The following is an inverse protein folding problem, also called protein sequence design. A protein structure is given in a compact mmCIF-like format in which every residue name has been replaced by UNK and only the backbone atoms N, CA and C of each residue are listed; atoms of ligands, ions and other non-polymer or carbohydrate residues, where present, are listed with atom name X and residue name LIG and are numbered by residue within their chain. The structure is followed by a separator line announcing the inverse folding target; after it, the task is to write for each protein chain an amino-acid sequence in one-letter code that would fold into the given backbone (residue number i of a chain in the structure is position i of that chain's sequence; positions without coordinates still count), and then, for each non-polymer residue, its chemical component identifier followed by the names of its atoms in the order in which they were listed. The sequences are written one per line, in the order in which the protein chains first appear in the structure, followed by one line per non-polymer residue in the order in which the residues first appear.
data_IF_432189928297
#
_entry.id   IF_432189928297
#
_cell.length_a   1.000
_cell.length_b   1.000
_cell.length_c   1.000
_cell.angle_alpha   90.00
_cell.angle_beta   90.00
_cell.angle_gamma   90.00
#
_symmetry.space_group_name_H-M   'P 1'
#
loop_
_entity.id
_entity.type
_entity.pdbx_description
1 polymer ?
#
# COMPACT_ATOMS: atom_id res chain seq x y z
N UNK A 1 7.27 5.48 -32.28
CA UNK A 1 6.66 4.87 -32.66
C UNK A 1 5.68 5.35 -32.00
N UNK A 2 4.10 5.56 -32.41
CA UNK A 2 3.04 6.39 -31.35
C UNK A 2 2.83 5.11 -30.18
N UNK A 3 2.29 5.64 -29.09
CA UNK A 3 2.06 4.42 -28.05
C UNK A 3 0.36 4.30 -28.62
N UNK A 4 -0.12 2.83 -27.91
CA UNK A 4 -1.01 2.58 -28.64
C UNK A 4 -2.70 2.93 -27.90
N UNK A 5 -3.58 3.03 -28.63
CA UNK A 5 -5.00 4.36 -27.86
C UNK A 5 -5.35 3.61 -26.95
N UNK A 6 -5.02 2.63 -26.28
CA UNK A 6 -5.57 2.55 -24.89
C UNK A 6 -4.37 2.87 -23.77
N UNK A 7 -3.52 3.03 -23.87
CA UNK A 7 -2.14 3.72 -23.21
C UNK A 7 -2.85 5.31 -23.36
N UNK A 8 -2.89 5.68 -24.58
CA UNK A 8 -3.06 7.06 -24.47
C UNK A 8 -4.29 7.78 -23.65
N UNK A 9 -5.47 6.94 -23.64
CA UNK A 9 -6.78 7.47 -23.15
C UNK A 9 -6.60 6.85 -21.40
N UNK A 10 -5.46 5.66 -21.04
CA UNK A 10 -4.94 5.41 -19.41
C UNK A 10 -4.21 6.93 -18.82
N UNK A 11 -3.38 7.06 -19.63
CA UNK A 11 -2.74 8.62 -19.26
C UNK A 11 -3.84 9.49 -18.92
N UNK A 12 -4.76 10.06 -20.54
CA UNK A 12 -5.81 10.71 -20.43
C UNK A 12 -6.56 10.67 -18.56
N UNK A 13 -7.20 9.46 -18.46
CA UNK A 13 -7.72 9.39 -17.67
C UNK A 13 -7.03 9.83 -16.41
N UNK A 14 -5.92 9.25 -15.86
CA UNK A 14 -5.16 9.72 -14.90
C UNK A 14 -5.20 10.77 -14.94
N UNK A 15 -4.58 11.53 -15.70
CA UNK A 15 -4.42 12.96 -15.82
C UNK A 15 -5.18 13.97 -15.48
N UNK A 16 -6.77 13.48 -15.97
CA UNK A 16 -8.08 14.28 -15.74
C UNK A 16 -8.27 13.73 -13.98
N UNK A 17 -8.48 12.84 -13.47
CA UNK A 17 -8.12 12.73 -12.16
C UNK A 17 -7.78 13.57 -11.69
N UNK A 18 -6.46 14.25 -11.72
CA UNK A 18 -5.92 14.81 -11.27
C UNK A 18 -6.39 16.14 -11.03
N UNK A 19 -7.18 16.58 -12.02
CA UNK A 19 -7.48 17.58 -12.60
C UNK A 19 -8.58 18.16 -11.89
N UNK A 20 -8.77 19.42 -11.02
CA UNK A 20 -10.14 20.38 -10.88
C UNK A 20 -11.05 20.62 -12.21
N UNK A 21 -10.19 20.83 -13.23
CA UNK A 21 -10.94 21.30 -14.57
C UNK A 21 -11.14 20.23 -15.30
N UNK A 22 -10.83 19.42 -15.67
CA UNK A 22 -10.71 17.72 -16.01
C UNK A 22 -11.32 16.81 -15.63
N UNK A 23 -11.81 16.62 -14.15
CA UNK A 23 -12.11 15.48 -13.31
C UNK A 23 -13.46 14.75 -14.39
N UNK A 24 -14.15 15.50 -14.52
CA UNK A 24 -15.39 15.68 -14.63
C UNK A 24 -15.33 14.24 -16.52
N UNK A 25 -14.38 14.46 -17.30
CA UNK A 25 -13.82 13.82 -18.30
C UNK A 25 -13.32 12.36 -18.13
N UNK A 26 -12.86 11.90 -16.41
CA UNK A 26 -11.51 11.16 -16.34
C UNK A 26 -12.27 9.90 -16.94
N UNK A 27 -13.90 9.27 -16.52
CA UNK A 27 -14.74 7.88 -16.55
C UNK A 27 -14.58 8.12 -18.06
N UNK A 28 -15.37 9.19 -18.92
CA UNK A 28 -15.19 8.51 -20.30
C UNK A 28 -13.94 8.03 -20.88
N UNK A 29 -12.55 8.99 -20.65
CA UNK A 29 -11.38 8.38 -20.59
C UNK A 29 -11.10 7.22 -20.06
N UNK A 30 -11.41 6.57 -19.12
CA UNK A 30 -10.98 5.60 -18.55
C UNK A 30 -12.12 4.10 -19.21
N UNK A 31 -13.22 4.58 -20.01
CA UNK A 31 -14.16 3.57 -20.70
C UNK A 31 -13.93 3.53 -22.38
N UNK A 32 -13.09 4.54 -22.77
CA UNK A 32 -12.06 4.22 -23.71
C UNK A 32 -10.93 3.28 -23.87
N UNK A 33 -9.89 4.12 -22.89
CA UNK A 33 -9.17 2.82 -21.78
C UNK A 33 -9.17 1.33 -22.56
N UNK A 34 -9.87 0.83 -21.53
CA UNK A 34 -10.79 0.02 -21.53
C UNK A 34 -11.01 -0.52 -22.49
N UNK A 35 -12.35 0.09 -23.60
CA UNK A 35 -12.64 -0.19 -24.61
C UNK A 35 -11.76 -0.58 -26.07
N UNK A 36 -10.47 -0.26 -26.18
CA UNK A 36 -9.33 -0.39 -26.74
C UNK A 36 -8.34 -1.49 -26.04
N UNK A 37 -8.12 -1.45 -24.77
CA UNK A 37 -7.33 -2.28 -24.63
C UNK A 37 -7.82 -4.28 -24.60
N UNK A 38 -9.27 -3.92 -24.54
CA UNK A 38 -10.01 -5.19 -24.57
C UNK A 38 -10.39 -5.63 -26.21
N UNK A 39 -10.35 -4.68 -26.96
CA UNK A 39 -10.08 -4.79 -28.57
C UNK A 39 -8.83 -5.18 -29.06
N UNK A 40 -7.58 -4.44 -28.74
CA UNK A 40 -5.83 -5.12 -28.69
C UNK A 40 -6.27 -7.08 -28.30
N UNK A 41 -6.78 -6.98 -27.15
CA UNK A 41 -6.26 -8.79 -26.77
C UNK A 41 -7.30 -9.46 -27.61
N UNK A 42 -8.14 -8.84 -27.86
CA UNK A 42 -9.07 -9.78 -29.01
C UNK A 42 -8.62 -10.41 -30.39
N UNK A 43 -7.68 -9.19 -30.81
CA UNK A 43 -6.69 -9.74 -32.58
C UNK A 43 -6.22 -10.77 -31.76
N UNK A 44 -5.81 -11.55 -33.70
CA UNK A 44 -5.28 -12.81 -33.39
C UNK A 44 -3.91 -12.71 -33.49
N UNK A 45 -3.06 -11.70 -33.44
CA UNK A 45 -1.66 -11.63 -33.74
C UNK A 45 -1.26 -11.73 -32.04
N UNK A 46 -0.73 -12.45 -31.66
CA UNK A 46 0.14 -12.36 -30.36
C UNK A 46 1.21 -11.43 -30.46
N UNK A 47 1.80 -10.51 -31.42
CA UNK A 47 2.72 -10.00 -31.92
C UNK A 47 2.46 -8.42 -31.27
N UNK A 48 0.86 -8.21 -31.06
CA UNK A 48 0.61 -6.78 -30.42
C UNK A 48 0.52 -6.58 -29.18
N UNK A 49 0.90 -7.34 -28.47
CA UNK A 49 0.89 -7.23 -26.58
C UNK A 49 2.19 -6.77 -26.19
N UNK A 50 2.52 -5.47 -25.90
CA UNK A 50 4.10 -4.71 -26.09
C UNK A 50 3.64 -4.11 -23.97
N UNK A 51 4.62 -3.38 -24.13
CA UNK A 51 4.74 -3.18 -22.55
C UNK A 51 3.72 -1.93 -22.41
N UNK A 52 3.60 -1.25 -23.46
CA UNK A 52 2.76 -0.29 -23.09
C UNK A 52 1.20 -0.62 -22.99
N UNK A 53 0.72 -1.79 -23.24
CA UNK A 53 -0.47 -2.71 -22.91
C UNK A 53 0.01 -2.96 -21.15
N UNK A 54 0.85 -3.46 -20.85
CA UNK A 54 1.55 -3.07 -19.42
C UNK A 54 0.83 -1.99 -18.52
N UNK A 55 1.77 -1.11 -18.71
CA UNK A 55 1.33 0.22 -18.90
C UNK A 55 -0.09 0.54 -18.64
N UNK A 56 -0.93 0.81 -19.75
CA UNK A 56 -2.26 0.66 -19.63
C UNK A 56 -3.17 -0.16 -18.93
N UNK A 57 -2.99 -1.08 -18.11
CA UNK A 57 -3.65 -2.07 -17.25
C UNK A 57 -3.28 -1.77 -15.90
N UNK A 58 -1.59 -1.02 -15.59
CA UNK A 58 -1.86 -0.59 -14.60
C UNK A 58 -2.28 0.91 -14.31
N UNK A 59 -2.34 1.47 -15.13
CA UNK A 59 -3.02 2.81 -15.06
C UNK A 59 -4.68 3.13 -14.77
N UNK A 60 -5.19 1.60 -15.64
CA UNK A 60 -6.65 1.05 -15.30
C UNK A 60 -6.79 1.21 -14.13
N UNK A 61 -5.70 0.05 -13.33
CA UNK A 61 -6.12 -0.37 -12.21
C UNK A 61 -6.29 1.17 -11.08
N UNK A 62 -5.31 1.74 -11.14
CA UNK A 62 -4.98 2.81 -10.09
C UNK A 62 -6.21 3.73 -10.37
N UNK A 63 -6.72 4.09 -11.28
CA UNK A 63 -8.10 4.17 -11.56
C UNK A 63 -9.44 3.87 -11.06
N UNK A 64 -9.49 2.50 -11.37
CA UNK A 64 -10.62 1.49 -10.56
C UNK A 64 -10.38 1.70 -9.04
N UNK A 65 -9.17 1.37 -8.71
CA UNK A 65 -8.85 1.43 -6.99
C UNK A 65 -9.41 2.88 -6.62
N UNK A 66 -8.62 4.22 -6.88
CA UNK A 66 -9.45 5.20 -7.06
C UNK A 66 -11.06 5.64 -6.71
N UNK A 67 -11.51 5.12 -7.44
CA UNK A 67 -12.81 4.91 -7.20
C UNK A 67 -13.76 3.87 -6.27
N UNK A 68 -13.23 3.13 -5.29
CA UNK A 68 -13.27 1.82 -4.55
C UNK A 68 -13.56 0.63 -5.02
N UNK A 69 -13.49 0.36 -6.63
CA UNK A 69 -13.82 -0.61 -7.42
C UNK A 69 -12.93 -1.51 -7.32
N UNK A 70 -12.45 -2.01 -5.64
CA UNK A 70 -11.42 -3.04 -5.63
C UNK A 70 -12.00 -4.32 -6.54
N UNK A 71 -12.40 -4.91 -6.76
CA UNK A 71 -12.88 -6.55 -6.92
C UNK A 71 -11.86 -5.74 -9.35
N UNK A 72 -12.42 -4.79 -9.35
CA UNK A 72 -12.04 -4.80 -10.98
C UNK A 72 -10.52 -3.82 -10.58
N UNK A 73 -9.96 -3.32 -9.83
CA UNK A 73 -8.70 -2.91 -9.81
C UNK A 73 -7.71 -4.08 -9.74
N UNK A 74 -8.27 -5.26 -8.60
CA UNK A 74 -7.51 -6.12 -8.64
C UNK A 74 -7.67 -7.39 -9.95
N UNK A 75 -8.63 -7.38 -10.80
CA UNK A 75 -8.75 -7.84 -11.87
C UNK A 75 -8.08 -7.57 -13.41
N UNK A 76 -7.61 -6.07 -13.25
CA UNK A 76 -7.24 -5.75 -14.24
C UNK A 76 -5.47 -5.42 -13.99
N UNK A 77 -4.81 -5.14 -12.64
CA UNK A 77 -3.43 -5.59 -11.91
C UNK A 77 -3.31 -6.96 -12.38
N UNK A 78 -4.08 -8.03 -12.23
CA UNK A 78 -3.99 -9.43 -12.70
C UNK A 78 -3.59 -9.17 -14.01
N UNK A 79 -3.95 -8.84 -14.81
CA UNK A 79 -3.86 -9.00 -16.83
C UNK A 79 -2.37 -8.28 -16.58
N UNK A 80 -2.04 -7.04 -16.08
CA UNK A 80 -0.67 -6.36 -16.40
C UNK A 80 0.28 -7.38 -15.78
N UNK A 81 0.16 -8.42 -14.29
CA UNK A 81 1.14 -9.23 -14.21
C UNK A 81 1.20 -10.51 -15.19
N UNK A 82 0.12 -10.76 -15.63
CA UNK A 82 0.61 -12.14 -17.14
C UNK A 82 0.51 -11.44 -17.64
N UNK A 83 0.47 -10.25 -18.32
CA UNK A 83 1.24 -9.72 -19.76
C UNK A 83 2.88 -9.93 -19.42
N UNK A 84 3.26 -9.09 -17.79
CA UNK A 84 4.58 -8.79 -17.40
C UNK A 84 5.14 -10.04 -17.23
N UNK A 85 4.57 -11.46 -16.91
CA UNK A 85 4.69 -12.59 -16.89
C UNK A 85 5.69 -13.19 -18.81
N UNK A 86 4.82 -12.28 -19.52
CA UNK A 86 4.47 -13.37 -20.53
C UNK A 86 5.59 -12.72 -21.66
N UNK A 87 5.67 -10.98 -21.46
CA UNK A 87 6.90 -10.62 -21.84
C UNK A 87 7.92 -10.50 -21.31
N UNK A 88 8.38 -11.42 -20.00
CA UNK A 88 9.56 -12.13 -19.19
C UNK A 88 10.03 -10.48 -18.11
N UNK A 89 9.75 -9.66 -18.16
CA UNK A 89 9.70 -8.37 -17.64
C UNK A 89 10.35 -8.91 -15.77
N UNK A 90 9.95 -10.27 -15.24
CA UNK A 90 10.52 -10.45 -14.04
C UNK A 90 11.72 -10.86 -14.35
N UNK A 91 12.61 -11.42 -15.18
CA UNK A 91 13.77 -11.64 -15.47
C UNK A 91 14.68 -11.03 -16.11
N UNK A 92 14.72 -9.99 -16.61
CA UNK A 92 15.23 -9.05 -17.82
C UNK A 92 16.49 -8.98 -17.81
N UNK A 93 17.26 -8.93 -16.24
CA UNK A 93 18.85 -9.30 -16.04
C UNK A 93 19.16 -10.87 -15.64
N UNK A 94 18.23 -11.51 -15.93
CA UNK A 94 18.36 -13.03 -15.74
C UNK A 94 19.67 -14.04 -16.34
N UNK A 95 20.55 -14.65 -16.33
CA UNK A 95 21.30 -15.53 -17.10
C UNK A 95 21.51 -16.25 -18.40
N UNK A 96 19.59 -16.07 -18.44
CA UNK A 96 19.02 -17.12 -19.09
C UNK A 96 17.66 -15.88 -20.11
N UNK A 97 17.98 -14.58 -20.33
CA UNK A 97 17.30 -14.09 -21.23
C UNK A 97 17.12 -14.46 -21.96
N UNK A 98 17.89 -15.00 -23.12
CA UNK A 98 17.89 -15.56 -24.61
C UNK A 98 16.34 -16.09 -24.28
N UNK A 99 15.76 -15.92 -25.19
CA UNK A 99 13.76 -16.29 -25.44
C UNK A 99 13.36 -15.24 -24.38
N UNK A 100 13.31 -13.99 -24.04
CA UNK A 100 12.21 -13.35 -23.96
C UNK A 100 11.52 -12.46 -25.21
N UNK A 101 10.20 -12.66 -25.12
CA UNK A 101 9.51 -12.56 -26.02
C UNK A 101 9.43 -10.55 -26.59
N UNK A 102 10.24 -10.08 -25.76
CA UNK A 102 10.62 -8.46 -26.14
C UNK A 102 11.58 -8.92 -27.15
N UNK A 103 12.10 -7.79 -28.36
CA UNK A 103 13.26 -7.46 -28.70
C UNK A 103 14.60 -6.96 -28.07
N UNK A 104 15.69 -6.96 -27.92
CA UNK A 104 16.63 -6.83 -27.12
C UNK A 104 16.60 -5.12 -27.22
N UNK A 105 16.44 -4.65 -26.18
CA UNK A 105 16.44 -2.86 -25.95
C UNK A 105 17.31 -2.22 -26.14
N UNK A 106 16.67 -1.13 -27.23
CA UNK A 106 17.52 -0.32 -28.45
C UNK A 106 18.67 0.46 -27.43
N UNK A 107 18.31 0.66 -25.81
CA UNK A 107 19.10 1.51 -25.24
C UNK A 107 19.24 1.68 -23.90
N UNK A 108 19.46 1.94 -22.81
CA UNK A 108 19.51 1.67 -21.69
C UNK A 108 18.16 2.40 -20.70
N UNK A 109 17.55 3.59 -21.68
CA UNK A 109 16.44 4.02 -21.59
C UNK A 109 15.21 3.14 -21.75
N UNK A 110 15.62 2.43 -22.68
CA UNK A 110 13.94 1.56 -23.22
C UNK A 110 14.63 -0.08 -21.94
N UNK A 111 15.61 -0.08 -21.54
CA UNK A 111 16.12 -1.20 -20.85
C UNK A 111 15.29 -0.96 -19.40
N UNK A 112 15.79 0.49 -18.52
CA UNK A 112 15.12 0.59 -17.42
C UNK A 112 13.93 1.41 -17.80
N UNK A 113 12.88 1.34 -18.87
CA UNK A 113 11.45 1.97 -18.75
C UNK A 113 10.60 0.26 -18.96
N UNK A 114 11.27 -0.75 -18.78
CA UNK A 114 10.50 -2.31 -18.92
C UNK A 114 10.90 -2.45 -17.54
N UNK A 115 12.32 -2.43 -16.73
CA UNK A 115 12.72 -2.41 -15.14
C UNK A 115 11.25 -1.85 -14.23
N UNK A 116 11.46 -0.13 -15.15
CA UNK A 116 10.26 0.62 -14.21
C UNK A 116 8.53 0.12 -13.98
N UNK A 117 8.08 -0.61 -15.53
CA UNK A 117 6.89 -1.07 -15.71
C UNK A 117 6.94 -2.15 -14.77
N UNK A 118 8.09 -3.34 -14.95
CA UNK A 118 7.74 -4.44 -13.91
C UNK A 118 7.30 -4.03 -12.34
N UNK A 119 8.64 -3.19 -11.63
CA UNK A 119 8.83 -2.90 -10.53
C UNK A 119 7.12 -1.97 -10.20
N UNK A 120 6.48 -1.28 -11.23
CA UNK A 120 5.13 -0.70 -10.67
C UNK A 120 3.98 -1.78 -10.81
N UNK A 121 4.07 -2.57 -11.57
CA UNK A 121 3.07 -3.69 -11.43
C UNK A 121 3.43 -4.45 -10.46
N UNK A 122 4.59 -4.82 -9.76
CA UNK A 122 4.91 -5.74 -8.38
C UNK A 122 4.47 -5.09 -7.38
N UNK A 123 4.89 -3.37 -7.17
CA UNK A 123 4.10 -2.57 -5.81
C UNK A 123 2.81 -2.33 -6.15
N UNK A 124 2.37 -2.51 -7.31
CA UNK A 124 0.69 -2.19 -7.24
C UNK A 124 -0.14 -3.88 -6.79
N UNK A 125 0.42 -4.77 -7.38
CA UNK A 125 0.22 -6.00 -6.84
C UNK A 125 0.06 -6.30 -4.99
N UNK A 126 1.49 -5.68 -4.44
CA UNK A 126 1.77 -5.78 -2.87
C UNK A 126 0.54 -4.68 -2.57
N UNK A 127 0.79 -3.57 -2.92
CA UNK A 127 -0.76 -2.74 -2.69
C UNK A 127 -2.04 -3.13 -2.65
N UNK A 128 -2.26 -3.73 -3.46
CA UNK A 128 -3.66 -4.52 -3.91
C UNK A 128 -4.30 -5.56 -3.08
N UNK A 129 -2.86 -6.68 -2.89
CA UNK A 129 -3.14 -7.79 -1.29
C UNK A 129 -3.43 -7.19 -0.86
N UNK A 130 -2.79 -6.01 -0.05
CA UNK A 130 -2.40 -5.72 1.36
C UNK A 130 -4.09 -5.02 1.61
N UNK A 131 -4.68 -4.12 0.65
CA UNK A 131 -5.42 -3.62 1.10
C UNK A 131 -6.73 -3.88 0.86
N UNK A 132 -6.86 -5.09 -0.19
CA UNK A 132 -7.92 -5.79 -0.49
C UNK A 132 -7.68 -7.40 0.11
N UNK A 133 -6.82 -7.57 1.11
CA UNK A 133 -7.12 -9.23 1.58
C UNK A 133 -6.92 -9.89 0.99
N UNK A 134 -6.43 -9.76 -0.40
CA UNK A 134 -5.83 -11.02 -1.09
C UNK A 134 -4.64 -11.25 -1.13
N UNK A 135 -4.41 -12.53 -1.97
CA UNK A 135 -2.81 -13.39 -1.76
C UNK A 135 -2.13 -12.67 -2.62
N UNK A 136 -0.74 -12.32 -2.66
CA UNK A 136 -0.18 -11.55 -4.04
C UNK A 136 0.00 -12.99 -5.14
N UNK A 137 -0.13 -12.03 -6.24
CA UNK A 137 0.46 -12.90 -7.16
C UNK A 137 1.40 -13.04 -7.78
N UNK A 138 2.27 -12.66 -7.59
CA UNK A 138 4.09 -12.45 -8.11
C UNK A 138 4.69 -13.12 -6.72
N UNK A 139 5.92 -14.32 -6.67
CA UNK A 139 6.25 -14.68 -5.96
C UNK A 139 7.77 -13.97 -6.39
N UNK A 140 8.34 -13.24 -5.43
CA UNK A 140 9.32 -12.03 -5.12
C UNK A 140 10.15 -12.80 -5.80
N UNK A 141 10.57 -14.14 -5.00
CA UNK A 141 11.55 -15.14 -4.96
C UNK A 141 12.46 -15.60 -6.38
N UNK A 142 11.41 -15.43 -7.20
CA UNK A 142 11.38 -15.65 -8.57
C UNK A 142 12.06 -14.30 -9.69
N UNK A 143 12.03 -13.68 -9.32
CA UNK A 143 12.03 -11.97 -9.70
C UNK A 143 13.74 -12.28 -9.81
N UNK A 144 14.01 -12.12 -11.06
CA UNK A 144 15.85 -11.45 -11.60
C UNK A 144 16.09 -10.43 -12.17
N UNK A 145 15.02 -9.48 -12.26
CA UNK A 145 15.32 -8.17 -12.69
C UNK A 145 15.32 -7.05 -11.48
N UNK A 146 16.32 -6.41 -12.00
CA UNK A 146 17.01 -5.20 -10.95
C UNK A 146 16.42 -4.31 -10.49
N UNK A 147 16.44 -4.03 -9.08
CA UNK A 147 15.53 -2.51 -8.77
C UNK A 147 16.20 -1.54 -9.74
N UNK A 148 14.97 -0.31 -9.86
CA UNK A 148 14.87 0.65 -10.86
C UNK A 148 16.28 1.79 -9.97
N UNK A 149 16.83 1.97 -11.35
CA UNK A 149 17.92 3.07 -11.18
C UNK A 149 16.66 4.65 -10.61
N UNK A 150 17.98 5.45 -10.65
CA UNK A 150 17.52 6.90 -10.37
C UNK A 150 16.78 7.93 -11.75
N UNK A 151 15.80 8.51 -11.37
CA UNK A 151 15.46 9.28 -12.08
C UNK A 151 16.49 10.30 -13.27
N UNK A 152 17.26 10.66 -12.92
CA UNK A 152 18.42 11.10 -13.46
C UNK A 152 19.37 10.13 -14.36
N UNK A 153 19.44 9.13 -13.65
CA UNK A 153 19.90 8.55 -14.61
C UNK A 153 18.83 7.96 -16.07
N UNK A 154 17.95 7.47 -15.32
CA UNK A 154 16.79 7.49 -16.37
C UNK A 154 16.94 8.27 -17.52
N UNK A 155 16.96 9.96 -16.97
CA UNK A 155 16.74 10.74 -18.19
C UNK A 155 17.47 11.12 -19.00
N UNK A 156 18.79 10.72 -18.06
CA UNK A 156 20.27 11.27 -19.19
C UNK A 156 20.71 9.88 -19.87
N UNK A 157 19.86 9.21 -19.72
CA UNK A 157 20.49 7.39 -20.47
C UNK A 157 21.45 7.23 -19.73
N UNK A 158 21.98 7.19 -18.96
CA UNK A 158 23.42 7.14 -18.26
C UNK A 158 23.60 5.53 -17.51
N UNK A 159 23.93 4.43 -17.92
CA UNK A 159 23.97 2.92 -17.11
C UNK A 159 24.24 3.21 -15.55
N UNK A 160 23.62 2.99 -14.59
CA UNK A 160 23.77 2.77 -13.27
C UNK A 160 23.76 1.29 -13.09
N UNK A 161 24.67 0.64 -12.45
CA UNK A 161 24.43 -0.58 -11.84
C UNK A 161 23.09 -0.34 -10.72
N UNK A 162 22.57 -1.46 -11.07
CA UNK A 162 21.44 -1.46 -9.60
C UNK A 162 21.59 -3.13 -9.38
N UNK A 163 21.03 -3.64 -8.16
CA UNK A 163 20.89 -4.64 -7.58
C UNK A 163 19.65 -5.42 -7.31
N UNK A 164 19.48 -6.45 -6.94
CA UNK A 164 18.55 -7.33 -6.89
C UNK A 164 16.97 -7.15 -5.88
N UNK A 165 16.52 -7.29 -5.30
CA UNK A 165 15.25 -7.22 -4.29
C UNK A 165 16.03 -7.69 -3.22
N UNK A 166 16.18 -9.13 -3.57
CA UNK A 166 16.82 -10.06 -2.86
C UNK A 166 17.94 -9.55 -2.04
N UNK A 167 18.79 -8.96 -3.11
CA UNK A 167 19.76 -8.21 -2.34
C UNK A 167 20.08 -6.94 -1.43
N UNK A 168 18.95 -6.11 -1.76
CA UNK A 168 18.80 -5.27 -1.30
C UNK A 168 18.24 -5.34 0.37
N UNK A 169 17.52 -6.61 0.62
CA UNK A 169 16.82 -6.94 1.49
C UNK A 169 17.91 -7.91 2.91
N UNK A 170 19.14 -7.94 2.02
CA UNK A 170 20.00 -8.49 2.62
C UNK A 170 21.09 -7.56 3.11
N UNK A 171 21.64 -6.19 2.61
CA UNK A 171 22.44 -5.80 2.42
C UNK A 171 21.86 -4.28 2.63
N UNK A 172 21.17 -4.02 2.73
CA UNK A 172 19.91 -2.92 3.04
C UNK A 172 19.85 -1.87 2.22
N UNK A 173 19.29 -0.42 2.29
CA UNK A 173 19.03 0.73 1.47
C UNK A 173 20.36 1.56 1.49
N UNK A 174 21.60 1.35 1.49
CA UNK A 174 22.59 2.26 1.44
C UNK A 174 22.99 2.42 -0.24
N UNK A 175 22.71 3.55 -0.61
CA UNK A 175 22.98 4.13 -2.59
C UNK A 175 21.84 3.50 -3.45
N UNK A 176 20.68 2.76 -2.90
CA UNK A 176 19.68 2.42 -3.95
C UNK A 176 18.77 4.11 -3.93
N UNK A 177 18.37 3.79 -5.22
CA UNK A 177 17.47 4.82 -6.09
C UNK A 177 15.94 4.81 -4.71
N UNK A 178 15.36 6.29 -4.76
CA UNK A 178 14.13 6.47 -4.49
C UNK A 178 13.25 5.69 -4.69
N UNK A 179 13.62 5.36 -6.12
CA UNK A 179 12.29 3.90 -6.48
C UNK A 179 12.49 2.83 -5.94
N UNK A 180 13.95 2.47 -5.77
CA UNK A 180 14.35 0.90 -5.04
C UNK A 180 13.71 1.11 -3.91
N UNK A 181 14.30 2.23 -3.08
CA UNK A 181 13.54 2.33 -1.58
C UNK A 181 12.63 2.42 -1.67
N UNK A 182 11.53 2.84 -2.27
CA UNK A 182 10.11 2.22 -2.16
C UNK A 182 9.76 1.29 -2.80
N UNK A 183 10.52 0.21 -3.57
CA UNK A 183 9.42 -1.15 -4.30
C UNK A 183 10.38 -2.12 -2.99
N UNK A 184 11.56 -1.69 -2.10
CA UNK A 184 11.76 -2.11 -0.77
C UNK A 184 10.70 -2.26 0.39
N UNK A 185 10.14 -0.64 0.44
CA UNK A 185 9.61 -0.70 1.69
C UNK A 185 8.25 -0.89 1.72
N UNK A 186 7.43 -0.91 0.52
CA UNK A 186 5.86 -1.62 0.02
C UNK A 186 6.15 -3.21 0.33
N UNK A 187 7.44 -4.08 -0.23
CA UNK A 187 7.55 -5.44 -0.27
C UNK A 187 7.67 -5.52 1.27
N UNK A 188 8.64 -4.96 2.20
CA UNK A 188 8.61 -5.13 3.66
C UNK A 188 7.07 -5.49 4.60
N UNK A 189 6.73 -3.74 4.01
CA UNK A 189 5.43 -3.67 4.34
C UNK A 189 4.32 -5.19 4.02
N UNK A 190 4.23 -5.27 2.75
CA UNK A 190 3.20 -6.53 2.72
C UNK A 190 3.43 -7.84 3.30
N UNK A 191 4.82 -7.80 3.23
CA UNK A 191 5.13 -9.34 3.73
C UNK A 191 4.98 -9.30 5.55
N UNK A 192 5.14 -7.85 6.40
CA UNK A 192 4.92 -8.01 7.17
C UNK A 192 3.52 -7.77 7.65
N UNK A 193 2.92 -7.17 6.81
CA UNK A 193 1.24 -7.33 6.37
C UNK A 193 0.81 -8.87 6.45
N UNK A 194 0.85 -9.45 5.71
CA UNK A 194 0.67 -11.11 5.35
C UNK A 194 0.76 -11.80 6.35
N UNK A 195 2.25 -11.74 7.25
CA UNK A 195 3.00 -12.57 8.28
C UNK A 195 1.48 -12.04 9.56
N UNK A 196 1.07 -11.17 9.99
CA UNK A 196 0.29 -10.82 10.49
C UNK A 196 -0.79 -11.66 10.70
N UNK A 197 -1.75 -11.47 9.62
CA UNK A 197 -2.85 -12.14 9.04
C UNK A 197 -2.64 -13.47 9.34
N UNK A 198 -1.62 -14.04 8.67
CA UNK A 198 -1.62 -15.67 8.51
C UNK A 198 -1.30 -16.19 10.31
N UNK A 199 -0.97 -15.06 10.93
CA UNK A 199 -0.55 -15.53 12.76
C UNK A 199 -2.13 -15.17 13.40
N UNK A 200 -2.47 -14.89 12.75
CA UNK A 200 -4.28 -14.55 13.06
C UNK A 200 -5.29 -15.98 13.03
N UNK A 201 -5.27 -16.73 11.95
CA UNK A 201 -5.92 -17.24 10.73
C UNK A 201 -5.44 -19.22 11.39
N UNK A 202 -4.29 -18.79 12.18
CA UNK A 202 -3.52 -20.06 12.36
C UNK A 202 -2.55 -19.76 14.03
N UNK A 203 -3.04 -20.12 15.20
CA UNK A 203 -2.75 -19.77 16.67
C UNK A 203 -1.51 -20.76 16.66
N UNK A 204 -1.50 -21.92 16.43
CA UNK A 204 -0.14 -22.77 16.00
C UNK A 204 1.00 -22.32 15.27
N UNK A 205 0.50 -21.36 14.24
CA UNK A 205 1.50 -21.30 12.87
C UNK A 205 2.72 -20.08 14.22
N UNK A 206 3.47 -20.94 14.96
CA UNK A 206 4.96 -20.58 15.61
C UNK A 206 6.17 -20.35 14.65
N UNK A 207 6.03 -19.53 13.58
CA UNK A 207 6.93 -18.96 12.73
C UNK A 207 8.12 -17.86 13.29
N UNK A 208 8.57 -18.21 14.47
CA UNK A 208 9.69 -17.28 15.30
C UNK A 208 10.47 -16.97 14.21
N UNK A 209 11.36 -17.72 13.76
CA UNK A 209 12.25 -17.47 12.40
C UNK A 209 12.18 -16.55 11.36
N UNK A 210 10.73 -16.54 11.05
CA UNK A 210 10.08 -15.36 10.15
C UNK A 210 9.55 -14.01 10.35
N UNK A 211 9.62 -14.32 11.89
CA UNK A 211 8.87 -12.85 12.62
C UNK A 211 10.70 -12.56 12.59
N UNK A 212 11.51 -12.94 13.08
CA UNK A 212 12.68 -12.42 13.28
C UNK A 212 13.40 -11.64 12.14
N UNK A 213 13.70 -12.70 11.18
CA UNK A 213 14.12 -12.28 9.81
C UNK A 213 13.23 -10.94 9.43
N UNK A 214 11.74 -10.84 9.59
CA UNK A 214 11.20 -9.99 9.13
C UNK A 214 11.88 -8.50 9.83
N UNK A 215 11.54 -8.80 11.57
CA UNK A 215 12.01 -7.41 12.28
C UNK A 215 13.68 -6.96 11.81
N UNK A 216 14.42 -7.96 11.75
CA UNK A 216 15.80 -7.83 11.30
C UNK A 216 15.86 -6.94 9.61
N UNK A 217 14.87 -7.46 9.14
CA UNK A 217 14.58 -6.75 7.28
C UNK A 217 14.43 -5.05 7.68
N UNK A 218 13.18 -5.54 8.58
CA UNK A 218 12.33 -3.60 8.48
C UNK A 218 13.43 -3.02 9.37
N UNK A 219 14.13 -3.75 10.62
CA UNK A 219 15.30 -2.75 10.98
C UNK A 219 16.53 -2.33 10.19
N UNK A 220 16.60 -2.89 9.46
CA UNK A 220 17.81 -2.75 8.51
C UNK A 220 17.76 -1.76 7.55
N UNK A 221 16.78 -1.93 7.49
CA UNK A 221 15.84 -0.76 5.88
C UNK A 221 15.90 0.25 6.61
N UNK A 222 15.23 0.48 7.63
CA UNK A 222 15.59 1.99 8.83
C UNK A 222 17.14 2.48 9.02
N UNK A 223 17.61 1.59 9.14
CA UNK A 223 19.51 1.98 9.46
C UNK A 223 20.02 2.32 8.59
N UNK A 224 19.34 1.92 7.21
CA UNK A 224 20.26 1.70 5.81
C UNK A 224 19.72 2.95 4.92
N UNK A 225 18.69 3.63 5.70
CA UNK A 225 17.61 4.45 4.52
C UNK A 225 18.74 5.28 4.20
N UNK A 226 18.83 6.31 2.86
CA UNK A 226 19.41 7.39 2.40
C UNK A 226 19.29 8.64 3.31
N UNK A 227 20.03 9.41 3.49
CA UNK A 227 19.68 10.80 4.09
C UNK A 227 18.92 11.34 3.96
N UNK A 228 18.69 11.54 2.26
CA UNK A 228 17.73 12.24 1.80
C UNK A 228 16.09 11.75 1.41
N UNK A 229 16.03 10.57 2.28
CA UNK A 229 14.41 9.97 2.67
C UNK A 229 14.09 9.50 4.01
N UNK A 230 14.96 10.33 4.90
CA UNK A 230 15.11 10.26 6.46
C UNK A 230 13.62 10.83 6.79
N UNK A 231 12.45 10.49 7.73
CA UNK A 231 11.82 11.52 8.33
C UNK A 231 12.22 11.57 9.70
N UNK A 232 12.32 13.12 10.54
CA UNK A 232 11.40 14.54 9.58
C UNK A 232 12.11 15.34 8.85
N UNK A 233 13.60 15.35 8.49
CA UNK A 233 14.27 16.29 7.82
C UNK A 233 13.76 16.84 6.50
N UNK A 234 13.21 15.56 5.74
CA UNK A 234 12.97 15.23 4.22
C UNK A 234 11.21 15.01 4.47
N UNK A 235 10.77 15.98 4.90
CA UNK A 235 9.19 16.62 5.03
C UNK A 235 8.32 16.70 3.74
N UNK A 236 9.50 17.66 2.90
CA UNK A 236 9.19 18.33 1.58
C UNK A 236 9.05 17.02 0.28
N UNK A 237 10.00 15.76 0.64
CA UNK A 237 10.03 15.05 -0.36
C UNK A 237 9.22 14.04 -0.13
N UNK A 238 7.68 13.79 -1.43
CA UNK A 238 6.80 12.66 -0.71
C UNK A 238 7.45 11.37 -0.83
N UNK A 239 8.19 10.91 -1.47
CA UNK A 239 8.74 9.64 -1.83
C UNK A 239 9.03 9.43 0.03
N UNK A 240 10.15 10.21 0.38
CA UNK A 240 10.53 9.96 1.78
C UNK A 240 9.31 9.66 2.97
N UNK A 241 8.30 10.56 2.97
CA UNK A 241 7.03 10.38 3.81
C UNK A 241 6.51 9.21 3.30
N UNK A 242 6.41 8.38 2.07
CA UNK A 242 5.92 7.48 1.99
C UNK A 242 6.52 5.97 2.40
N UNK A 243 7.94 6.11 2.13
CA UNK A 243 8.60 5.14 3.07
C UNK A 243 8.70 5.00 4.19
N UNK A 244 9.00 6.24 4.95
CA UNK A 244 8.60 6.05 6.67
C UNK A 244 7.64 5.16 6.98
N UNK A 245 6.31 6.17 6.54
CA UNK A 245 5.05 5.08 6.76
C UNK A 245 4.67 4.07 6.15
N UNK A 246 5.27 3.31 5.16
CA UNK A 246 5.36 1.91 4.95
C UNK A 246 6.50 1.21 6.16
N UNK A 247 7.41 1.70 6.36
CA UNK A 247 8.40 1.00 7.54
C UNK A 247 7.85 0.99 8.97
N UNK A 248 7.15 1.95 9.52
CA UNK A 248 6.31 2.02 10.85
C UNK A 248 5.09 0.98 10.32
N UNK A 249 4.92 0.91 9.29
CA UNK A 249 3.17 0.49 9.49
C UNK A 249 3.45 -1.44 9.29
N UNK A 250 4.76 -1.59 8.81
CA UNK A 250 5.19 -2.89 9.12
C UNK A 250 6.08 -3.27 10.25
N UNK A 251 6.52 -1.86 10.81
CA UNK A 251 6.47 -2.22 12.64
C UNK A 251 5.37 -2.74 13.75
N UNK A 252 4.72 -1.93 12.94
CA UNK A 252 3.06 -2.28 13.70
C UNK A 252 2.84 -3.10 13.63
N UNK A 253 2.40 -3.80 12.25
CA UNK A 253 1.73 -5.33 11.64
C UNK A 253 2.73 -6.17 12.74
N UNK A 254 4.02 -6.49 12.25
CA UNK A 254 4.72 -7.40 12.63
C UNK A 254 5.14 -7.77 14.20
N UNK A 255 4.98 -6.55 15.20
CA UNK A 255 5.01 -6.89 16.51
C UNK A 255 3.62 -7.05 16.92
N UNK A 256 2.02 -6.52 16.65
CA UNK A 256 1.09 -6.92 16.80
C UNK A 256 0.74 -8.63 16.30
N UNK A 257 1.48 -8.86 15.47
CA UNK A 257 1.60 -10.95 15.08
C UNK A 257 1.79 -10.94 16.63
N UNK A 258 2.96 -10.84 17.47
CA UNK A 258 3.65 -11.25 18.20
C UNK A 258 2.68 -11.26 20.00
N UNK A 259 1.76 -10.22 19.69
CA UNK A 259 0.82 -10.04 20.88
C UNK A 259 -0.52 -10.70 20.87
N UNK A 260 -0.86 -11.55 19.50
CA UNK A 260 -2.17 -12.31 19.42
C UNK A 260 -1.42 -13.25 19.39
N UNK A 261 -0.48 -14.18 20.31
CA UNK A 261 -0.29 -15.18 20.27
C UNK A 261 -0.32 -15.71 21.55
N UNK A 262 -0.72 -17.06 21.92
CA UNK A 262 -0.83 -17.65 23.42
C UNK A 262 0.24 -18.45 23.94
N UNK A 263 1.24 -17.93 23.64
CA UNK A 263 2.84 -18.76 23.91
C UNK A 263 3.93 -17.85 24.02
N UNK A 264 3.75 -16.36 23.33
CA UNK A 264 4.27 -15.20 23.93
C UNK A 264 5.36 -15.31 25.94
N UNK A 265 6.46 -14.88 25.70
CA UNK A 265 6.76 -14.46 26.70
C UNK A 265 6.91 -13.09 27.16
N UNK A 266 5.88 -13.16 28.48
CA UNK A 266 4.85 -11.72 28.78
C UNK A 266 6.17 -10.77 29.58
N UNK A 267 7.73 -11.24 29.30
CA UNK A 267 8.30 -10.28 29.67
C UNK A 267 8.65 -9.83 28.92
N UNK A 268 8.44 -9.82 27.14
CA UNK A 268 8.88 -8.95 26.16
C UNK A 268 7.45 -7.57 25.36
N UNK A 269 6.62 -8.09 26.38
CA UNK A 269 5.26 -7.39 26.25
C UNK A 269 6.00 -5.97 26.47
N UNK A 270 6.02 -5.60 27.47
CA UNK A 270 6.40 -3.72 27.43
C UNK A 270 6.87 -3.28 26.66
N UNK A 271 8.07 -4.18 26.10
CA UNK A 271 8.94 -3.83 24.93
C UNK A 271 8.41 -3.43 23.35
N UNK A 272 8.03 -4.57 22.84
CA UNK A 272 6.64 -4.66 22.24
C UNK A 272 6.04 -3.57 22.22
N UNK A 273 5.56 -3.45 23.27
CA UNK A 273 4.13 -2.04 23.15
C UNK A 273 4.82 -1.17 22.79
N UNK A 274 6.18 -0.63 23.18
CA UNK A 274 7.03 0.45 23.73
C UNK A 274 7.29 0.76 22.03
N UNK A 275 7.86 -0.26 21.21
CA UNK A 275 8.36 -0.19 19.73
C UNK A 275 6.69 0.01 18.68
N UNK A 276 5.59 -0.29 19.35
CA UNK A 276 4.57 -0.02 18.15
C UNK A 276 3.73 1.23 18.66
N UNK A 277 4.11 1.75 19.99
CA UNK A 277 3.73 2.86 20.23
C UNK A 277 4.82 4.57 19.20
N UNK A 278 5.87 3.62 19.79
CA UNK A 278 7.41 4.61 19.17
C UNK A 278 6.62 4.79 17.81
N UNK A 279 6.21 3.49 16.83
CA UNK A 279 6.06 3.68 15.12
C UNK A 279 4.87 4.53 14.83
N UNK A 280 3.90 4.17 16.05
CA UNK A 280 2.18 4.67 15.59
C UNK A 280 2.70 6.37 15.52
N UNK A 281 3.01 6.42 17.42
CA UNK A 281 3.85 8.18 17.06
C UNK A 281 4.72 8.57 16.10
N UNK A 282 5.78 8.20 15.65
CA UNK A 282 5.84 8.60 13.89
C UNK A 282 5.04 8.74 12.97
N UNK A 283 4.20 8.04 12.38
CA UNK A 283 3.54 7.78 11.74
C UNK A 283 2.32 9.24 12.17
N UNK A 284 1.66 9.72 13.43
CA UNK A 284 0.74 10.70 13.53
C UNK A 284 1.94 11.49 13.61
N UNK A 285 3.09 11.82 14.04
CA UNK A 285 3.86 13.31 13.52
C UNK A 285 4.23 13.20 12.22
N UNK A 286 4.26 12.33 11.32
CA UNK A 286 4.78 12.33 10.03
C UNK A 286 3.53 13.34 9.55
N UNK A 287 1.96 12.51 9.97
CA UNK A 287 0.76 13.08 9.10
C UNK A 287 0.54 14.14 9.58
N UNK A 288 0.42 14.80 10.98
CA UNK A 288 0.14 15.72 11.44
C UNK A 288 1.70 17.09 10.92
N UNK A 289 2.08 17.19 10.23
CA UNK A 289 3.94 17.83 9.51
C UNK A 289 3.48 17.98 8.26
N UNK A 290 2.06 17.24 7.59
CA UNK A 290 2.35 17.73 5.87
C UNK A 290 1.10 18.87 5.65
N UNK A 291 1.69 19.41 4.71
CA UNK A 291 0.93 20.16 4.99
C UNK A 291 0.03 20.20 3.54
N UNK A 292 -0.14 19.28 2.70
CA UNK A 292 -0.86 19.48 1.24
C UNK A 292 -1.87 18.03 1.61
N UNK A 293 -2.51 17.68 2.37
CA UNK A 293 -3.02 16.18 2.92
C UNK A 293 -3.67 16.04 1.47
N UNK A 294 -4.72 17.17 0.79
CA UNK A 294 -4.81 15.91 -0.62
C UNK A 294 -4.48 15.49 -1.63
N UNK A 295 -3.04 16.48 -1.50
CA UNK A 295 -2.31 15.65 -3.00
C UNK A 295 -1.47 14.32 -2.26
N UNK A 296 -1.04 14.64 -0.71
CA UNK A 296 -0.36 13.26 -0.14
C UNK A 296 -1.13 11.91 0.14
N UNK A 297 -2.50 12.38 0.19
CA UNK A 297 -3.44 11.22 0.82
C UNK A 297 -4.01 10.61 -0.78
N UNK A 298 -3.67 11.00 -1.96
CA UNK A 298 -3.96 10.54 -2.66
C UNK A 298 -3.32 8.83 -3.28
N UNK A 299 -2.17 8.89 -2.53
CA UNK A 299 -1.80 7.10 -2.46
C UNK A 299 -2.72 6.81 -1.16
N UNK A 300 -3.33 5.47 -1.22
CA UNK A 300 -3.90 4.77 -0.56
C UNK A 300 -2.68 4.13 0.41
N UNK A 301 -2.08 4.19 0.36
CA UNK A 301 -0.86 3.72 1.87
C UNK A 301 -0.81 4.53 2.71
N UNK A 302 -0.91 6.25 2.50
CA UNK A 302 -1.05 6.89 3.65
C UNK A 302 -2.02 6.81 4.03
N UNK A 303 -3.19 6.87 3.70
CA UNK A 303 -4.60 6.86 4.48
C UNK A 303 -4.43 4.92 5.12
N UNK A 304 -3.85 4.53 4.66
CA UNK A 304 -3.92 2.90 5.25
C UNK A 304 -2.83 3.16 6.66
N UNK A 305 -1.54 3.69 6.21
CA UNK A 305 -0.27 3.98 7.71
C UNK A 305 -0.95 4.83 8.38
N UNK A 306 -2.22 5.74 8.24
CA UNK A 306 -3.03 6.44 9.42
C UNK A 306 -4.24 5.70 10.31
N UNK A 307 -4.72 5.17 9.32
CA UNK A 307 -6.22 3.95 9.91
C UNK A 307 -4.67 3.22 10.64
N UNK A 308 -3.83 2.62 10.11
CA UNK A 308 -3.18 1.33 11.12
C UNK A 308 -2.50 1.76 12.40
N UNK A 309 -2.34 2.68 12.48
CA UNK A 309 -1.82 3.90 13.75
C UNK A 309 -3.00 4.65 14.77
N UNK A 310 -3.82 4.74 13.67
CA UNK A 310 -5.24 5.27 14.67
C UNK A 310 -5.75 3.86 15.27
N UNK A 311 -5.72 3.04 14.57
CA UNK A 311 -6.57 1.80 15.19
C UNK A 311 -5.78 1.20 16.79
N UNK A 312 -4.37 1.46 16.24
CA UNK A 312 -3.54 1.17 17.50
C UNK A 312 -3.92 1.91 18.72
N UNK A 313 -3.54 3.02 18.65
CA UNK A 313 -4.15 3.81 19.54
C UNK A 313 -5.52 3.89 20.18
N UNK A 314 -6.27 3.94 19.20
CA UNK A 314 -7.85 3.42 20.19
C UNK A 314 -7.69 2.14 20.58
N UNK A 315 -6.68 0.95 20.26
CA UNK A 315 -6.78 0.15 21.13
C UNK A 315 -6.25 0.22 22.54
N UNK A 316 -4.84 0.80 22.21
CA UNK A 316 -4.02 0.84 23.65
C UNK A 316 -5.16 1.87 24.60
N UNK A 317 -6.05 2.78 23.77
CA UNK A 317 -7.22 3.45 24.99
C UNK A 317 -8.02 2.60 25.56
N UNK A 318 -8.92 1.87 24.72
CA UNK A 318 -9.34 0.87 24.87
C UNK A 318 -8.85 -0.16 26.28
N UNK A 319 -7.78 -0.23 26.17
CA UNK A 319 -7.12 -1.53 26.82
C UNK A 319 -6.59 -0.78 28.18
N UNK A 320 -6.01 0.39 27.83
CA UNK A 320 -5.10 1.25 29.35
C UNK A 320 -5.72 2.17 30.27
N UNK A 321 -6.72 2.87 28.83
CA UNK A 321 -7.27 4.22 29.73
C UNK A 321 -6.39 5.04 29.39
N UNK A 322 -5.42 4.92 28.37
CA UNK A 322 -4.34 6.27 28.35
C UNK A 322 -5.07 7.51 27.63
N UNK A 323 -5.22 8.46 28.05
CA UNK A 323 -5.67 9.70 27.83
C UNK A 323 -5.11 10.27 26.63
N UNK A 324 -3.44 10.34 26.24
CA UNK A 324 -2.65 10.37 25.17
C UNK A 324 -3.61 9.29 23.96
N UNK A 325 -3.41 8.45 24.11
CA UNK A 325 -3.48 7.53 22.90
C UNK A 325 -5.68 7.65 22.46
N UNK A 326 -6.10 8.35 23.43
CA UNK A 326 -7.06 8.85 22.93
C UNK A 326 -7.28 10.29 22.01
N UNK A 327 -6.12 11.02 22.25
CA UNK A 327 -6.08 12.25 21.88
C UNK A 327 -5.62 12.63 20.70
N UNK A 328 -4.11 11.38 20.49
CA UNK A 328 -3.68 10.87 19.15
C UNK A 328 -4.66 10.13 18.05
N UNK A 329 -5.49 8.95 18.50
CA UNK A 329 -6.71 8.88 17.95
C UNK A 329 -7.69 10.15 17.21
N UNK A 330 -8.34 10.51 18.02
CA UNK A 330 -9.11 11.79 17.95
C UNK A 330 -8.19 12.78 16.76
N UNK A 331 -7.09 12.70 17.06
CA UNK A 331 -6.39 13.86 15.84
C UNK A 331 -6.07 13.05 14.76
N UNK A 332 -5.92 12.19 14.32
CA UNK A 332 -5.34 11.30 13.14
C UNK A 332 -7.14 11.17 12.59
N UNK A 333 -8.37 11.16 13.14
CA UNK A 333 -9.67 11.22 13.17
C UNK A 333 -9.93 12.09 11.97
N UNK A 334 -9.96 13.18 13.11
CA UNK A 334 -9.80 14.40 12.22
C UNK A 334 -9.00 14.81 10.63
N UNK A 335 -7.74 14.21 10.86
CA UNK A 335 -6.85 14.15 9.42
C UNK A 335 -8.14 13.51 8.17
N UNK A 336 -8.32 12.16 8.99
CA UNK A 336 -8.91 11.13 8.03
C UNK A 336 -10.52 11.75 7.55
N UNK A 337 -10.68 12.33 8.32
CA UNK A 337 -12.17 13.26 7.96
C UNK A 337 -12.33 14.49 7.03
N UNK A 338 -11.11 14.70 7.55
CA UNK A 338 -10.24 16.10 6.41
C UNK A 338 -10.59 16.19 5.28
N UNK A 339 -9.43 14.52 5.04
CA UNK A 339 -9.54 13.88 3.51
C UNK A 339 -10.68 13.57 3.38
N UNK A 340 -11.43 12.70 3.77
CA UNK A 340 -12.11 12.35 3.59
C UNK A 340 -13.45 12.79 2.68
N UNK A 341 -13.78 14.13 2.86
CA UNK A 341 -14.13 15.14 2.02
C UNK A 341 -13.83 15.19 0.83
N UNK A 342 -12.99 14.60 0.14
CA UNK A 342 -12.30 14.33 -1.06
C UNK A 342 -11.93 13.01 -1.72
N UNK A 343 -11.64 12.35 -0.69
CA UNK A 343 -11.08 10.95 -1.21
C UNK A 343 -11.86 9.55 -0.11
N UNK A 344 -12.51 8.76 -1.24
CA UNK A 344 -13.21 8.05 -0.39
C UNK A 344 -12.67 7.33 0.04
N UNK A 345 -11.71 6.47 0.05
CA UNK A 345 -11.10 5.24 0.87
C UNK A 345 -10.57 6.39 1.99
N UNK A 346 -9.95 6.93 2.26
CA UNK A 346 -9.66 7.61 3.28
C UNK A 346 -11.18 7.98 4.04
N UNK A 347 -12.34 8.33 3.29
CA UNK A 347 -13.65 7.88 4.46
C UNK A 347 -14.06 6.56 4.97
N UNK A 348 -13.58 5.77 3.79
CA UNK A 348 -14.47 4.39 4.37
C UNK A 348 -13.62 3.95 5.42
N UNK A 349 -12.51 4.27 5.52
CA UNK A 349 -11.43 3.89 6.89
C UNK A 349 -11.79 4.59 7.92
N UNK A 350 -11.79 5.69 8.18
CA UNK A 350 -12.66 6.93 9.09
C UNK A 350 -14.30 6.21 9.55
N UNK A 351 -14.74 5.95 8.69
CA UNK A 351 -16.19 5.10 8.94
C UNK A 351 -16.43 4.23 10.01
N UNK A 352 -14.77 3.46 9.59
CA UNK A 352 -14.79 1.70 10.01
C UNK A 352 -14.38 2.10 11.61
N UNK A 353 -13.10 2.96 11.68
CA UNK A 353 -12.87 3.62 13.20
C UNK A 353 -13.81 3.80 13.85
N UNK A 354 -15.00 4.72 13.40
CA UNK A 354 -15.98 5.49 14.03
C UNK A 354 -17.11 3.96 14.96
N UNK A 355 -17.32 3.21 13.60
CA UNK A 355 -18.07 1.69 13.59
C UNK A 355 -17.00 1.09 14.96
N UNK A 356 -15.84 1.10 15.12
CA UNK A 356 -15.51 -0.14 16.17
C UNK A 356 -15.08 0.82 17.25
N UNK A 357 -14.79 2.37 17.43
CA UNK A 357 -15.46 2.88 18.77
C UNK A 357 -16.76 2.83 19.54
N UNK A 358 -18.36 3.03 18.26
CA UNK A 358 -19.11 2.81 19.07
C UNK A 358 -19.21 1.35 19.47
N UNK A 359 -18.88 0.41 18.94
CA UNK A 359 -19.28 -1.12 19.38
C UNK A 359 -18.52 -1.37 20.51
N UNK A 360 -17.85 -0.81 20.94
CA UNK A 360 -16.38 -0.56 22.40
C UNK A 360 -17.21 -0.31 23.49
N UNK A 361 -18.38 -0.05 23.38
CA UNK A 361 -19.38 0.71 24.97
C UNK A 361 -18.57 1.89 25.31
N UNK A 362 -17.70 2.60 24.98
CA UNK A 362 -16.97 3.76 25.16
C UNK A 362 -17.28 4.54 25.81
N UNK A 363 -17.36 5.74 26.66
CA UNK A 363 -17.97 7.12 27.29
C UNK A 363 -18.70 7.31 25.70
N UNK A 364 -19.90 8.20 26.38
CA UNK A 364 -20.13 8.72 25.09
C UNK A 364 -19.54 10.41 24.68
N UNK A 365 -18.72 10.26 25.48
CA UNK A 365 -18.27 11.57 25.58
C UNK A 365 -16.85 11.76 23.89
N UNK A 366 -16.34 10.88 24.16
CA UNK A 366 -15.01 10.49 22.76
C UNK A 366 -15.68 9.79 21.46
N UNK A 367 -17.14 8.93 22.16
CA UNK A 367 -18.06 8.83 20.47
C UNK A 367 -18.69 9.94 20.10
N UNK A 368 -19.09 10.67 20.67
CA UNK A 368 -19.75 12.24 20.62
C UNK A 368 -18.80 13.29 19.84
N UNK A 369 -17.32 12.88 20.03
CA UNK A 369 -16.20 13.97 19.55
C UNK A 369 -16.13 13.23 17.99
N UNK A 370 -15.93 12.26 17.87
CA UNK A 370 -16.02 11.01 16.72
C UNK A 370 -17.19 11.25 15.88
N UNK A 371 -18.32 11.78 16.57
CA UNK A 371 -19.67 11.92 15.91
C UNK A 371 -19.74 12.77 15.26
N UNK A 372 -19.41 13.98 15.99
CA UNK A 372 -19.63 15.36 15.10
C UNK A 372 -18.14 15.14 14.22
N UNK A 373 -16.64 15.03 14.31
CA UNK A 373 -16.01 14.97 12.68
C UNK A 373 -16.73 13.84 11.82
N UNK A 374 -17.52 13.04 12.57
CA UNK A 374 -18.26 11.74 11.01
C UNK A 374 -19.60 12.75 10.45
N UNK A 375 -19.99 13.99 11.26
CA UNK A 375 -20.83 14.73 10.59
C UNK A 375 -20.64 15.42 10.04
N UNK A 376 -19.70 15.77 9.46
CA UNK A 376 -18.59 16.49 8.71
C UNK A 376 -18.14 16.17 7.14
N UNK A 377 -18.71 14.57 6.75
CA UNK A 377 -18.84 14.13 5.75
C UNK A 377 -19.84 13.56 5.74
N UNK A 378 -20.09 14.19 4.20
CA UNK A 378 -21.71 14.09 4.14
C UNK A 378 -22.07 13.05 3.81
N UNK A 379 -21.58 11.86 4.76
CA UNK A 379 -22.16 9.73 4.31
C UNK A 379 -23.53 9.88 4.36
N UNK A 380 -24.33 10.33 3.56
CA UNK A 380 -25.94 9.93 3.32
C UNK A 380 -25.88 9.53 2.13
N UNK A 381 -24.98 9.10 1.07
CA UNK A 381 -24.57 8.46 0.00
C UNK A 381 -24.30 7.15 0.33
N UNK A 382 -24.83 6.02 -0.01
CA UNK A 382 -24.20 4.75 0.51
C UNK A 382 -22.45 4.32 0.11
N UNK A 383 -21.72 4.29 0.93
CA UNK A 383 -20.18 4.19 1.26
C UNK A 383 -20.44 3.00 -0.10
N UNK A 384 -20.00 2.91 -1.51
CA UNK A 384 -19.75 1.89 -2.43
C UNK A 384 -18.96 0.96 -1.42
N UNK A 385 -19.47 -0.86 -1.52
CA UNK A 385 -18.89 -1.35 -0.56
C UNK A 385 -19.87 -2.02 0.48
N UNK A 386 -20.81 -0.93 0.97
CA UNK A 386 -21.47 -1.82 2.10
C UNK A 386 -22.59 -2.35 1.70
N UNK A 387 -22.97 -2.35 0.61
CA UNK A 387 -24.09 -2.82 -0.20
C UNK A 387 -23.56 -4.33 -0.47
N UNK A 388 -22.44 -4.70 -0.26
CA UNK A 388 -21.64 -5.87 -0.51
C UNK A 388 -21.74 -6.72 0.23
N UNK A 389 -21.66 -6.94 1.83
CA UNK A 389 -21.45 -7.54 2.86
C UNK A 389 -22.09 -9.08 2.92
N UNK A 390 -23.55 -8.71 1.98
CA UNK A 390 -24.60 -9.77 1.43
C UNK A 390 -24.04 -10.32 0.88
N UNK A 391 -23.12 -9.99 -0.06
CA UNK A 391 -22.21 -11.23 -1.80
C UNK A 391 -21.08 -11.31 -1.57
N UNK A 392 -20.83 -11.27 0.45
CA UNK A 392 -19.29 -12.31 0.70
C UNK A 392 -18.18 -11.41 0.40
N UNK A 393 -18.59 -10.20 0.03
CA UNK A 393 -17.24 -9.30 -0.51
C UNK A 393 -16.32 -8.48 0.79
N UNK A 394 -15.60 -9.39 1.11
CA UNK A 394 -14.79 -8.82 2.38
C UNK A 394 -14.21 -7.34 1.64
N UNK A 395 -14.26 -6.42 2.00
CA UNK A 395 -14.05 -5.10 2.01
C UNK A 395 -12.64 -5.00 2.78
N UNK A 396 -11.65 -5.19 3.24
CA UNK A 396 -10.47 -4.64 3.61
C UNK A 396 -10.32 -3.94 4.87
N UNK A 397 -10.84 -4.94 6.08
CA UNK A 397 -10.46 -4.17 7.09
C UNK A 397 -10.63 -5.33 8.13
N UNK A 398 -9.70 -5.47 9.48
CA UNK A 398 -10.05 -6.55 10.24
C UNK A 398 -11.58 -6.64 10.68
N UNK A 399 -11.72 -7.26 11.32
CA UNK A 399 -13.31 -7.69 12.59
C UNK A 399 -12.99 -6.91 13.20
N UNK A 400 -14.44 -5.80 13.39
CA UNK A 400 -14.46 -4.95 14.59
C UNK A 400 -14.40 -5.78 15.77
N UNK A 401 -13.68 -5.18 17.06
CA UNK A 401 -13.82 -5.47 18.05
C UNK A 401 -15.09 -5.71 18.76
N UNK A 402 -15.18 -6.84 19.12
CA UNK A 402 -16.51 -7.58 20.00
C UNK A 402 -16.43 -6.85 21.63
N UNK A 403 -17.26 -6.36 21.97
CA UNK A 403 -17.07 -5.91 23.67
C UNK A 403 -16.52 -7.12 24.59
N UNK A 404 -16.93 -8.49 24.21
CA UNK A 404 -16.30 -9.55 25.05
C UNK A 404 -14.93 -9.63 24.71
N UNK A 405 -14.37 -9.50 23.41
CA UNK A 405 -13.21 -9.76 23.43
C UNK A 405 -12.09 -8.46 23.94
N UNK A 406 -12.84 -7.36 23.75
CA UNK A 406 -11.82 -6.44 24.46
C UNK A 406 -11.80 -6.95 26.26
N UNK A 407 -12.62 -7.36 26.90
CA UNK A 407 -12.70 -7.32 28.26
C UNK A 407 -11.67 -8.57 28.38
N UNK A 408 -11.81 -9.80 27.35
CA UNK A 408 -10.64 -10.90 27.68
C UNK A 408 -9.36 -10.47 27.56
N UNK A 409 -8.63 -9.35 27.28
CA UNK A 409 -7.04 -8.87 27.06
C UNK A 409 -6.31 -9.92 26.29
N UNK A 410 -7.46 -10.57 25.15
CA UNK A 410 -7.32 -11.19 24.29
C UNK A 410 -6.92 -10.32 22.69
N UNK A 411 -5.74 -10.31 22.34
CA UNK A 411 -5.52 -9.32 21.39
C UNK A 411 -6.81 -9.26 20.30
N UNK A 412 -7.81 -7.99 19.66
CA UNK A 412 -8.73 -8.43 19.15
C UNK A 412 -8.07 -7.24 17.59
N UNK A 413 -7.86 -7.91 16.47
CA UNK A 413 -7.68 -7.40 15.77
C UNK A 413 -7.40 -7.84 14.16
N UNK A 414 -8.14 -7.25 13.47
CA UNK A 414 -8.32 -7.21 12.20
C UNK A 414 -9.28 -8.05 11.34
#
# INVERSE_FOLDING_TARGET
MQPPMCLQYAILAAGASASSMYGHMAEAFYVRARQYIQADEMKSDSEQITLAHCQAWVLISHFEAQHLWFSRASMSIARAIRLAHILGLHRLDGKNAAGLTLPVAADFTEEEERRNTFWIIFTTDRITSSTGGWPTMMDWRSIQTRLPTSIDAFLSSTPVPTITLKTALSQGMFELSTSACRVVAVHLFNECFNFSRASEEDEDNNDWNQLQKLDEAVTNAFATLPADLRCPENMDNPAAILINLQLHTALICIHRAVTTRSQMDMSLLPHINSRVMESALQIMMTVALVTDLTIRFRNPLVSFATFIAASFFLTDFLTTGNRQSEDNFTALMSVMTEVGKTNMFAASLAVRLAQTLRASGVDQGTVGKVGMLMAELDIDAPIPGQEDEENGIVVLCPPAITPEQANMGQGIFW
#
